data_IF_726383173904
#
_entry.id   IF_726383173904
#
_cell.length_a   1.000
_cell.length_b   1.000
_cell.length_c   1.000
_cell.angle_alpha   90.00
_cell.angle_beta   90.00
_cell.angle_gamma   90.00
#
_symmetry.space_group_name_H-M   'P 1'
#
loop_
_entity.id
_entity.type
_entity.pdbx_description
1 polymer ?
#
# COMPACT_ATOMS: atom_id res chain seq x y z
N UNK A 1 -5.89 2.95 18.26
CA UNK A 1 -7.10 3.58 18.21
C UNK A 1 -6.36 4.82 18.01
N UNK A 2 -6.80 6.01 16.60
CA UNK A 2 -6.54 6.91 16.06
C UNK A 2 -7.48 7.70 16.94
N UNK A 3 -8.62 7.77 17.59
CA UNK A 3 -10.21 8.42 18.25
C UNK A 3 -9.00 9.47 19.16
N UNK A 4 -9.64 10.53 19.31
CA UNK A 4 -11.09 11.06 18.17
C UNK A 4 -10.48 11.98 16.88
N UNK A 5 -9.03 11.73 16.54
CA UNK A 5 -8.94 12.72 15.89
C UNK A 5 -9.31 11.68 13.98
N UNK A 6 -9.50 10.23 14.01
CA UNK A 6 -9.91 9.71 13.20
C UNK A 6 -10.56 8.47 13.55
N UNK A 7 -12.16 8.48 13.04
CA UNK A 7 -13.42 7.62 14.13
C UNK A 7 -12.70 6.41 13.59
N UNK A 8 -13.64 5.67 14.17
CA UNK A 8 -13.44 3.74 14.12
C UNK A 8 -14.10 3.49 12.42
N UNK A 9 -15.39 4.18 12.18
CA UNK A 9 -15.64 3.72 11.21
C UNK A 9 -14.90 4.01 9.97
N UNK A 10 -14.27 5.14 9.80
CA UNK A 10 -13.30 5.45 8.68
C UNK A 10 -12.21 4.91 8.66
N UNK A 11 -11.26 4.19 9.96
CA UNK A 11 -10.10 3.36 9.64
C UNK A 11 -10.43 1.90 9.43
N UNK A 12 -12.01 1.44 10.07
CA UNK A 12 -12.10 0.21 9.62
C UNK A 12 -12.37 -0.09 8.13
N UNK A 13 -13.17 0.84 7.30
CA UNK A 13 -13.50 0.96 6.20
C UNK A 13 -12.06 1.17 5.42
N UNK A 14 -11.11 2.11 5.43
CA UNK A 14 -10.34 2.42 4.96
C UNK A 14 -9.22 1.33 4.49
N UNK A 15 -9.36 0.43 5.82
CA UNK A 15 -8.24 -0.32 6.45
C UNK A 15 -9.32 -2.22 5.25
N UNK A 16 -10.26 -2.52 5.49
CA UNK A 16 -10.91 -3.33 5.13
C UNK A 16 -11.70 -3.21 3.36
N UNK A 17 -11.60 -1.95 3.39
CA UNK A 17 -12.61 -1.67 1.82
C UNK A 17 -11.11 -1.61 0.59
N UNK A 18 -10.79 -0.26 1.20
CA UNK A 18 -9.98 0.81 0.23
C UNK A 18 -8.96 -0.20 0.55
N UNK A 19 -8.11 -0.29 0.92
CA UNK A 19 -6.57 -0.96 1.51
C UNK A 19 -6.54 -2.52 0.83
N UNK A 20 -7.36 -3.54 0.90
CA UNK A 20 -7.95 -4.71 0.41
C UNK A 20 -8.00 -4.85 -1.03
N UNK A 21 -8.91 -3.65 -1.42
CA UNK A 21 -9.26 -3.56 -2.74
C UNK A 21 -8.25 -3.54 -3.58
N UNK A 22 -6.65 -2.67 -3.33
CA UNK A 22 -6.12 -1.98 -4.28
C UNK A 22 -4.90 -3.81 -3.76
N UNK A 23 -4.81 -4.77 -2.77
CA UNK A 23 -4.04 -5.70 -2.89
C UNK A 23 -4.68 -6.55 -3.82
N UNK A 24 -5.88 -6.89 -3.71
CA UNK A 24 -6.92 -8.00 -4.04
C UNK A 24 -6.40 -7.78 -6.26
N UNK A 25 -6.82 -6.65 -6.79
CA UNK A 25 -6.56 -5.86 -8.16
C UNK A 25 -5.14 -6.08 -8.01
N UNK A 26 -4.04 -5.88 -7.69
CA UNK A 26 -2.47 -6.26 -7.79
C UNK A 26 -2.52 -7.45 -7.51
N UNK A 27 -2.27 -8.44 -6.50
CA UNK A 27 -3.03 -9.68 -6.72
C UNK A 27 -3.45 -10.30 -8.02
N UNK A 28 -4.36 -10.24 -8.36
CA UNK A 28 -5.11 -10.47 -9.69
C UNK A 28 -4.19 -10.59 -11.19
N UNK A 29 -3.50 -8.71 -10.92
CA UNK A 29 -2.85 -8.71 -12.06
C UNK A 29 -1.19 -9.36 -12.32
N UNK A 30 -0.81 -9.85 -10.73
CA UNK A 30 0.44 -10.31 -11.10
C UNK A 30 0.15 -12.22 -10.94
N UNK A 31 -1.10 -12.69 -11.06
CA UNK A 31 -1.28 -13.98 -11.15
C UNK A 31 -0.36 -15.03 -11.93
N UNK A 32 0.05 -14.40 -13.44
CA UNK A 32 0.78 -14.45 -14.86
C UNK A 32 2.24 -14.38 -14.48
N UNK A 33 2.59 -13.60 -13.86
CA UNK A 33 3.58 -13.18 -13.82
C UNK A 33 4.45 -13.06 -12.23
N UNK A 34 4.82 -14.97 -12.30
CA UNK A 34 5.56 -14.71 -11.10
C UNK A 34 6.70 -14.73 -10.53
N UNK A 35 7.59 -14.09 -11.58
CA UNK A 35 8.90 -13.46 -11.37
C UNK A 35 8.60 -12.26 -10.53
N UNK A 36 7.50 -11.38 -11.25
CA UNK A 36 7.28 -10.27 -10.55
C UNK A 36 6.63 -10.10 -9.46
N UNK A 37 5.68 -10.98 -8.36
CA UNK A 37 4.74 -11.73 -7.51
C UNK A 37 5.84 -11.81 -6.53
N UNK A 38 7.37 -12.32 -6.81
CA UNK A 38 8.41 -12.40 -5.88
C UNK A 38 9.10 -11.09 -4.96
N UNK A 39 9.01 -9.97 -6.33
CA UNK A 39 9.29 -8.54 -5.89
C UNK A 39 8.50 -8.10 -4.59
N UNK A 40 9.38 -7.22 -3.56
CA UNK A 40 8.53 -6.70 -2.89
C UNK A 40 7.79 -6.04 -3.00
N UNK A 41 6.78 -5.49 -2.32
CA UNK A 41 5.94 -4.00 -3.17
C UNK A 41 6.62 -3.10 -3.09
N UNK A 42 7.34 -2.93 -2.72
CA UNK A 42 8.07 -1.03 -2.85
C UNK A 42 9.41 -1.92 -4.16
N UNK A 43 9.97 -2.80 -4.42
CA UNK A 43 10.83 -3.22 -5.38
C UNK A 43 10.16 -3.22 -6.53
N UNK A 44 9.04 -3.88 -6.45
CA UNK A 44 7.70 -3.69 -7.99
C UNK A 44 7.00 -2.39 -8.25
N UNK A 45 6.48 -1.39 -7.15
CA UNK A 45 6.32 -0.05 -7.71
C UNK A 45 6.89 0.43 -7.90
N UNK A 46 8.71 0.12 -7.65
CA UNK A 46 9.83 1.07 -8.21
C UNK A 46 9.78 0.96 -9.86
N UNK A 47 9.11 -0.46 -10.54
CA UNK A 47 9.51 -0.42 -11.74
C UNK A 47 8.49 -0.13 -12.91
N UNK A 48 7.38 0.90 -12.01
CA UNK A 48 6.61 1.73 -13.18
C UNK A 48 7.52 2.86 -13.68
N UNK A 49 7.68 3.10 -15.12
CA UNK A 49 8.04 4.11 -15.90
C UNK A 49 9.36 3.31 -16.05
N UNK A 50 9.75 2.03 -15.68
CA UNK A 50 10.77 1.94 -16.27
C UNK A 50 11.63 1.50 -17.35
N UNK A 51 9.99 0.99 -18.19
CA UNK A 51 10.38 -0.11 -18.86
C UNK A 51 10.24 -1.30 -18.34
N UNK A 52 10.30 -2.10 -17.50
CA UNK A 52 10.33 -3.00 -16.71
C UNK A 52 9.11 -3.88 -16.33
N UNK A 53 8.00 -3.62 -16.57
CA UNK A 53 7.06 -4.19 -16.44
C UNK A 53 6.19 -4.45 -18.00
N UNK A 54 5.68 -5.34 -17.88
CA UNK A 54 4.79 -5.84 -18.94
C UNK A 54 3.86 -4.58 -19.09
N UNK A 55 3.65 -4.33 -20.28
CA UNK A 55 2.10 -2.97 -20.52
C UNK A 55 0.97 -3.61 -20.26
N UNK A 56 0.72 -4.39 -20.16
CA UNK A 56 -0.24 -5.13 -19.57
C UNK A 56 -0.66 -5.17 -18.05
N UNK A 57 0.19 -4.54 -17.47
CA UNK A 57 -0.18 -4.58 -15.87
C UNK A 57 0.45 -3.35 -15.32
N UNK A 58 1.30 -2.71 -16.01
CA UNK A 58 1.67 -1.42 -15.64
C UNK A 58 0.97 -0.57 -15.13
N UNK A 59 -0.14 0.25 -15.89
CA UNK A 59 -1.05 1.01 -14.88
C UNK A 59 -1.70 0.08 -13.70
N UNK A 60 -2.07 -1.18 -13.57
CA UNK A 60 -2.71 -1.82 -12.35
C UNK A 60 -1.51 -1.81 -11.52
N UNK A 61 -0.27 -1.72 -11.63
CA UNK A 61 0.99 -2.19 -11.06
C UNK A 61 1.06 -0.74 -10.25
N UNK A 62 1.03 0.75 -11.06
CA UNK A 62 1.04 1.88 -10.76
C UNK A 62 -0.30 1.99 -9.41
N UNK A 63 -1.28 2.17 -10.12
CA UNK A 63 -2.63 2.33 -9.20
C UNK A 63 -2.71 1.72 -8.08
N UNK A 64 -3.02 -0.10 -8.26
CA UNK A 64 -3.05 -0.88 -7.02
C UNK A 64 -1.77 -0.91 -6.52
N UNK A 65 -0.82 -1.41 -7.05
CA UNK A 65 0.25 -1.22 -6.32
C UNK A 65 0.99 0.01 -5.21
N UNK A 66 0.90 1.20 -6.22
CA UNK A 66 1.03 2.18 -5.75
C UNK A 66 -0.21 2.49 -4.38
N UNK A 67 -1.26 2.30 -4.63
CA UNK A 67 -2.47 2.20 -3.78
C UNK A 67 -2.06 1.55 -2.30
N UNK A 68 -1.67 0.17 -2.45
CA UNK A 68 -1.45 -0.60 -1.39
C UNK A 68 -0.45 0.16 -0.46
N UNK A 69 0.80 0.59 -1.51
CA UNK A 69 2.56 1.05 -1.01
C UNK A 69 1.97 2.38 0.17
N UNK A 70 1.07 3.40 -0.45
CA UNK A 70 0.56 4.15 0.28
C UNK A 70 -0.28 4.17 1.22
N UNK A 71 -0.99 3.22 1.59
CA UNK A 71 -1.90 2.75 2.55
C UNK A 71 -0.96 2.06 3.75
N UNK A 72 -0.07 1.18 3.38
CA UNK A 72 1.09 0.21 4.05
C UNK A 72 1.51 1.83 4.78
N UNK A 73 2.32 2.13 3.82
CA UNK A 73 2.84 3.81 5.02
C UNK A 73 2.68 4.42 5.95
N UNK A 74 0.75 4.51 5.25
CA UNK A 74 0.29 5.59 5.84
C UNK A 74 -0.27 5.10 7.53
N UNK A 75 -1.07 3.34 7.23
CA UNK A 75 -1.37 2.75 8.73
C UNK A 75 -0.17 3.00 9.87
N UNK A 76 1.54 2.68 8.80
CA UNK A 76 2.65 2.31 10.15
C UNK A 76 3.43 3.43 10.64
N UNK A 77 2.58 4.96 10.43
CA UNK A 77 2.87 6.17 10.74
C UNK A 77 2.04 6.72 11.89
N UNK A 78 0.55 6.00 11.98
CA UNK A 78 -0.44 6.35 12.73
C UNK A 78 0.45 5.85 13.95
N UNK A 79 -0.15 6.63 15.10
CA UNK A 79 0.16 6.66 16.53
C UNK A 79 -0.83 7.27 17.32
N UNK A 80 -1.58 6.62 18.80
CA UNK A 80 -2.63 7.22 19.41
C UNK A 80 -1.94 8.94 19.40
N UNK A 81 -3.37 9.80 19.34
CA UNK A 81 -3.29 10.98 20.50
C UNK A 81 -2.37 11.10 21.42
N UNK A 82 -1.69 11.45 21.91
CA UNK A 82 -0.67 12.05 23.20
C UNK A 82 0.58 11.11 23.02
N UNK A 83 0.72 9.95 22.04
CA UNK A 83 1.39 9.15 22.22
C UNK A 83 2.83 9.77 21.84
N UNK A 84 3.69 10.39 22.59
CA UNK A 84 5.27 10.53 22.66
C UNK A 84 6.04 9.72 21.97
N UNK A 85 5.88 10.35 20.57
CA UNK A 85 7.36 9.56 19.69
C UNK A 85 8.29 10.95 19.64
N UNK A 86 8.22 10.50 20.66
CA UNK A 86 10.47 10.94 20.49
C UNK A 86 11.11 9.93 19.94
N UNK A 87 11.14 10.20 18.41
CA UNK A 87 12.01 9.42 17.53
C UNK A 87 13.08 10.44 17.61
N UNK A 88 13.86 10.01 18.33
CA UNK A 88 15.64 10.63 18.04
C UNK A 88 15.80 9.06 16.94
N UNK A 89 16.08 10.40 16.31
CA UNK A 89 17.68 9.95 14.89
C UNK A 89 17.38 8.09 14.65
N UNK A 90 16.92 7.95 13.32
CA UNK A 90 17.89 7.23 12.23
C UNK A 90 17.96 7.44 11.13
#
# INVERSE_FOLDING_TARGET
SIEPVIDAQTQTFHHSVHFATYVRNLNTALTNYSSLAQLSLTNLVSQVGSGSLPPAIETTVRNSGGGAWNHAMWFSTLAPPNSTNTSTTQ
#
